data_IF_340091388666
#
_entry.id   IF_340091388666
#
_cell.length_a   1.000
_cell.length_b   1.000
_cell.length_c   1.000
_cell.angle_alpha   90.00
_cell.angle_beta   90.00
_cell.angle_gamma   90.00
#
_symmetry.space_group_name_H-M   'P 1'
#
loop_
_entity.id
_entity.type
_entity.pdbx_description
1 polymer ?
#
# COMPACT_ATOMS: atom_id res chain seq x y z
N UNK A 1 21.56 -27.66 -15.35
CA UNK A 1 21.20 -27.83 -16.37
C UNK A 1 21.83 -27.60 -17.13
N UNK A 2 22.69 -28.68 -17.79
CA UNK A 2 23.79 -28.63 -19.10
C UNK A 2 22.86 -28.88 -20.10
N UNK A 3 23.07 -27.85 -21.00
CA UNK A 3 22.10 -27.90 -22.22
C UNK A 3 22.98 -28.12 -23.69
N UNK A 4 22.52 -29.64 -24.24
CA UNK A 4 23.37 -30.25 -25.48
C UNK A 4 23.03 -29.99 -26.39
N UNK A 5 22.49 -28.71 -27.17
CA UNK A 5 22.06 -28.17 -28.18
C UNK A 5 21.94 -26.73 -28.23
N UNK A 6 22.79 -26.08 -29.24
CA UNK A 6 22.41 -24.68 -29.67
C UNK A 6 20.93 -24.10 -30.71
N UNK A 7 20.07 -25.26 -30.83
CA UNK A 7 18.52 -24.86 -31.65
C UNK A 7 18.26 -24.69 -30.45
N UNK A 8 17.99 -25.94 -29.30
CA UNK A 8 16.91 -25.50 -28.56
C UNK A 8 17.01 -24.39 -27.89
N UNK A 9 18.36 -23.86 -27.15
CA UNK A 9 18.35 -22.21 -27.16
C UNK A 9 17.50 -21.17 -27.68
N UNK A 10 17.91 -21.32 -29.39
CA UNK A 10 17.32 -20.42 -30.12
C UNK A 10 15.88 -20.68 -30.09
N UNK A 11 15.53 -21.67 -29.92
CA UNK A 11 13.64 -21.90 -30.10
C UNK A 11 12.81 -20.87 -28.66
N UNK A 12 14.07 -21.24 -27.46
CA UNK A 12 13.37 -20.15 -26.01
C UNK A 12 13.41 -19.18 -26.12
N UNK A 13 14.84 -18.41 -27.22
CA UNK A 13 14.78 -17.18 -27.45
C UNK A 13 13.76 -16.18 -28.05
N UNK A 14 13.32 -16.91 -28.96
CA UNK A 14 12.30 -16.54 -29.92
C UNK A 14 10.27 -16.45 -29.32
N UNK A 15 10.29 -17.58 -28.40
CA UNK A 15 9.33 -17.66 -27.36
C UNK A 15 9.17 -16.16 -26.59
N UNK A 16 9.98 -16.15 -25.92
CA UNK A 16 10.58 -15.28 -24.70
C UNK A 16 10.75 -13.63 -25.21
N UNK A 17 10.78 -13.21 -25.94
CA UNK A 17 10.69 -12.16 -27.23
C UNK A 17 12.05 -11.80 -27.12
N UNK A 18 13.11 -12.17 -26.61
CA UNK A 18 14.41 -11.52 -27.15
C UNK A 18 14.67 -11.54 -28.29
N UNK A 19 14.89 -10.61 -29.25
CA UNK A 19 15.46 -10.25 -30.51
C UNK A 19 17.14 -10.16 -31.01
N UNK A 20 17.54 -9.71 -30.11
CA UNK A 20 19.46 -9.40 -29.90
C UNK A 20 19.87 -9.89 -28.69
N UNK A 21 21.06 -10.62 -28.88
CA UNK A 21 22.11 -10.91 -28.28
C UNK A 21 22.07 -10.52 -26.52
N UNK A 22 22.01 -8.98 -27.04
CA UNK A 22 22.81 -7.76 -25.87
C UNK A 22 21.64 -7.57 -25.05
N UNK A 23 20.48 -8.28 -25.25
CA UNK A 23 19.08 -8.07 -24.44
C UNK A 23 19.32 -9.25 -23.16
N UNK A 24 20.08 -9.24 -22.89
CA UNK A 24 20.18 -10.57 -22.07
C UNK A 24 21.03 -9.88 -21.06
N UNK A 25 21.78 -8.76 -21.62
CA UNK A 25 22.41 -7.75 -20.10
C UNK A 25 21.19 -6.93 -19.67
N UNK A 26 20.21 -6.44 -20.46
CA UNK A 26 19.25 -5.42 -20.13
C UNK A 26 18.17 -5.96 -18.72
N UNK A 27 18.40 -7.22 -18.34
CA UNK A 27 17.58 -7.98 -17.43
C UNK A 27 18.00 -7.14 -16.38
N UNK A 28 16.85 -6.11 -15.65
CA UNK A 28 17.00 -5.62 -14.64
C UNK A 28 16.93 -6.55 -13.21
N UNK A 29 17.87 -6.11 -12.49
CA UNK A 29 17.67 -7.22 -11.40
C UNK A 29 16.97 -7.17 -10.14
N UNK A 30 16.70 -8.12 -9.36
CA UNK A 30 15.96 -7.80 -8.35
C UNK A 30 16.86 -6.66 -7.22
N UNK A 31 17.96 -6.79 -7.15
CA UNK A 31 18.24 -5.23 -6.77
C UNK A 31 18.55 -4.04 -7.21
N UNK A 32 18.61 -3.67 -8.62
CA UNK A 32 18.22 -2.92 -9.19
C UNK A 32 16.43 -2.02 -8.89
N UNK A 33 15.26 -3.19 -9.21
CA UNK A 33 13.80 -2.92 -8.50
C UNK A 33 13.88 -2.36 -7.04
N UNK A 34 14.66 -3.49 -6.43
CA UNK A 34 14.70 -2.53 -5.04
C UNK A 34 15.23 -1.31 -5.08
N UNK A 35 16.13 -1.03 -5.42
CA UNK A 35 16.99 0.66 -5.40
C UNK A 35 15.66 1.37 -6.04
N UNK A 36 15.04 1.23 -6.98
CA UNK A 36 14.38 2.20 -7.41
C UNK A 36 13.22 2.30 -6.55
N UNK A 37 12.38 0.91 -6.10
CA UNK A 37 11.21 1.43 -5.45
C UNK A 37 11.61 2.00 -3.88
N UNK A 38 12.63 1.60 -3.08
CA UNK A 38 13.13 2.18 -2.15
C UNK A 38 13.39 3.78 -2.11
N UNK A 39 13.58 4.36 -3.33
CA UNK A 39 13.85 5.73 -3.53
C UNK A 39 12.02 6.46 -3.29
N UNK A 40 11.06 5.38 -3.24
CA UNK A 40 9.99 6.27 -3.68
C UNK A 40 9.68 6.92 -2.33
N UNK A 41 9.01 7.96 -2.09
CA UNK A 41 8.64 8.47 -1.51
C UNK A 41 6.80 8.48 -1.06
N UNK A 42 6.53 8.38 0.51
CA UNK A 42 5.14 8.35 0.87
C UNK A 42 3.86 9.26 -0.24
N UNK A 43 3.32 8.49 -0.59
CA UNK A 43 1.93 9.59 -1.37
C UNK A 43 0.65 9.97 -0.26
N UNK A 44 1.43 11.30 -0.12
CA UNK A 44 0.52 12.01 0.68
C UNK A 44 0.18 13.06 0.30
N UNK A 45 -1.20 13.57 0.30
CA UNK A 45 -1.87 14.63 -0.50
C UNK A 45 -2.48 15.42 0.39
N UNK A 46 -1.75 16.43 1.20
CA UNK A 46 -2.43 17.50 1.83
C UNK A 46 -2.97 18.37 1.57
N UNK A 47 -4.42 18.62 1.67
CA UNK A 47 -5.15 19.45 1.88
C UNK A 47 -5.83 20.41 2.86
N UNK A 48 -4.28 21.19 3.54
CA UNK A 48 -4.43 22.11 4.49
C UNK A 48 -3.64 23.30 4.19
N UNK A 49 -4.32 24.25 4.91
CA UNK A 49 -3.01 25.14 5.24
C UNK A 49 -2.61 25.70 6.65
N UNK A 50 -1.27 25.16 6.69
CA UNK A 50 -0.61 24.61 7.73
C UNK A 50 -0.82 26.55 8.61
N UNK A 51 -1.01 27.47 7.93
CA UNK A 51 -0.82 28.77 8.29
C UNK A 51 -1.90 28.80 9.36
N UNK A 52 -3.11 28.64 9.15
CA UNK A 52 -4.72 28.21 9.57
C UNK A 52 -4.61 27.62 10.98
N UNK A 53 -3.72 26.24 10.83
CA UNK A 53 -3.62 25.54 12.09
C UNK A 53 -2.78 25.91 13.31
N UNK A 54 -4.21 26.14 14.45
CA UNK A 54 -3.45 26.03 16.23
C UNK A 54 -1.98 25.16 16.30
N UNK A 55 -1.37 25.30 17.31
CA UNK A 55 -0.11 24.85 17.31
C UNK A 55 -0.46 23.16 18.09
N UNK A 56 -1.86 23.10 18.20
CA UNK A 56 -2.20 21.14 18.79
C UNK A 56 -2.39 20.68 17.59
N UNK A 57 -2.93 21.63 16.70
CA UNK A 57 -3.51 20.81 15.30
C UNK A 57 -1.78 20.46 14.44
N UNK A 58 -0.65 21.16 14.67
CA UNK A 58 0.03 21.12 13.84
C UNK A 58 1.04 20.25 14.56
N UNK A 59 1.20 20.15 16.08
CA UNK A 59 2.08 18.94 16.18
C UNK A 59 0.76 17.85 16.06
N UNK A 60 -0.19 17.52 16.11
CA UNK A 60 -0.53 16.17 15.29
C UNK A 60 -0.71 16.16 13.93
N UNK A 61 -0.27 17.14 12.98
CA UNK A 61 0.04 16.74 11.56
C UNK A 61 1.23 16.47 11.44
N UNK A 62 1.95 16.58 12.26
CA UNK A 62 3.64 16.06 12.30
C UNK A 62 3.14 14.76 12.60
N UNK A 63 2.84 14.70 13.45
CA UNK A 63 2.48 13.08 14.08
C UNK A 63 1.69 11.80 12.88
N UNK A 64 0.61 12.47 12.23
CA UNK A 64 0.35 12.08 11.29
C UNK A 64 0.84 11.79 10.17
N UNK A 65 1.96 12.89 9.35
CA UNK A 65 3.06 12.30 8.77
C UNK A 65 4.36 11.60 8.85
N UNK A 66 4.20 11.50 10.22
CA UNK A 66 5.38 10.31 10.42
C UNK A 66 4.46 9.27 10.80
N UNK A 67 3.12 8.91 11.24
CA UNK A 67 2.47 7.44 10.99
C UNK A 67 2.42 7.22 9.03
N UNK A 68 2.13 8.30 8.26
CA UNK A 68 2.37 7.64 6.83
C UNK A 68 3.77 7.83 6.67
N UNK A 69 4.66 8.03 6.59
CA UNK A 69 6.01 7.86 6.57
C UNK A 69 6.32 6.64 6.84
N UNK A 70 6.01 6.11 8.05
CA UNK A 70 6.68 4.75 8.70
C UNK A 70 5.81 3.65 8.13
N UNK A 71 4.50 3.68 8.17
CA UNK A 71 3.61 3.07 7.12
C UNK A 71 3.79 2.91 6.03
N UNK A 72 4.84 3.80 5.14
CA UNK A 72 4.80 3.60 3.70
C UNK A 72 5.98 2.87 3.66
N UNK A 73 7.11 3.23 4.05
CA UNK A 73 8.05 2.52 4.71
C UNK A 73 8.21 1.33 4.92
N UNK A 74 7.18 0.47 5.93
CA UNK A 74 7.20 -0.55 6.00
C UNK A 74 6.40 -1.64 5.44
N UNK A 75 5.28 -0.98 4.75
CA UNK A 75 4.47 -1.23 3.16
C UNK A 75 5.48 -2.12 2.54
N UNK A 76 6.09 -0.95 2.36
CA UNK A 76 6.91 -0.97 0.60
C UNK A 76 8.06 -2.02 0.92
N UNK A 77 8.55 -2.06 2.04
CA UNK A 77 9.29 -3.21 2.89
C UNK A 77 9.01 -4.70 2.64
N UNK A 78 7.56 -4.94 3.21
CA UNK A 78 6.97 -5.96 3.23
C UNK A 78 6.11 -6.54 1.57
N UNK A 79 5.70 -5.77 0.87
CA UNK A 79 5.71 -5.31 -0.73
C UNK A 79 6.86 -6.21 -1.44
N UNK A 80 8.24 -5.66 -1.14
CA UNK A 80 9.20 -6.20 -1.65
C UNK A 80 9.89 -7.24 -1.15
N UNK A 81 9.84 -7.30 -0.50
CA UNK A 81 9.88 -9.06 0.74
C UNK A 81 8.55 -9.92 -0.36
N UNK A 82 7.39 -9.57 -0.55
CA UNK A 82 6.78 -10.54 -1.15
C UNK A 82 7.20 -10.42 -2.67
N UNK A 83 7.31 -9.66 -3.71
CA UNK A 83 7.90 -9.85 -4.63
C UNK A 83 8.96 -10.92 -4.92
N UNK A 84 10.22 -10.76 -4.02
CA UNK A 84 11.08 -11.53 -4.46
C UNK A 84 11.05 -12.97 -3.65
N UNK A 85 10.07 -13.15 -3.09
CA UNK A 85 9.36 -14.72 -2.53
C UNK A 85 8.75 -15.28 -3.87
N UNK A 86 7.82 -14.64 -4.36
CA UNK A 86 7.29 -15.02 -5.69
C UNK A 86 7.93 -15.24 -7.01
N UNK A 87 9.22 -14.39 -7.09
CA UNK A 87 9.50 -14.81 -8.11
C UNK A 87 10.74 -15.77 -7.80
N UNK A 88 11.21 -16.25 -7.01
CA UNK A 88 11.53 -17.69 -6.20
C UNK A 88 10.74 -19.08 -6.03
N UNK A 89 9.74 -18.28 -5.59
CA UNK A 89 8.72 -20.00 -5.27
C UNK A 89 7.88 -19.94 -6.21
N UNK A 90 7.21 -19.33 -7.34
CA UNK A 90 6.65 -19.12 -8.41
C UNK A 90 7.18 -18.58 -9.76
N UNK A 91 7.65 -19.66 -10.48
CA UNK A 91 8.28 -19.51 -11.60
C UNK A 91 7.35 -18.36 -12.43
N UNK A 92 7.85 -16.94 -12.71
CA UNK A 92 7.02 -15.74 -14.03
C UNK A 92 6.27 -15.01 -13.33
N UNK A 93 6.76 -13.91 -11.95
CA UNK A 93 6.20 -12.75 -12.38
C UNK A 93 7.46 -12.12 -13.06
N UNK A 94 7.18 -11.49 -14.64
CA UNK A 94 7.58 -11.26 -15.73
C UNK A 94 8.22 -10.03 -15.10
N UNK A 95 9.31 -9.50 -16.03
CA UNK A 95 9.84 -7.59 -15.18
C UNK A 95 8.88 -6.96 -15.71
N UNK A 96 8.42 -7.34 -16.91
CA UNK A 96 7.04 -6.13 -17.51
C UNK A 96 5.87 -5.89 -16.41
N UNK A 97 5.95 -6.92 -15.26
CA UNK A 97 4.29 -6.77 -14.50
C UNK A 97 4.93 -5.99 -13.16
N UNK A 98 6.28 -6.12 -12.63
CA UNK A 98 7.18 -5.30 -11.99
C UNK A 98 7.03 -4.13 -12.05
N UNK A 99 7.99 -3.56 -13.76
CA UNK A 99 7.60 -2.55 -14.07
C UNK A 99 6.35 -1.80 -14.22
N UNK A 100 5.33 -2.93 -14.48
CA UNK A 100 3.79 -1.72 -14.65
C UNK A 100 3.65 -1.23 -13.32
N UNK A 101 4.02 -2.53 -12.08
CA UNK A 101 3.55 -1.70 -10.75
C UNK A 101 4.28 -0.97 -10.03
N UNK A 102 5.74 0.00 -10.48
CA UNK A 102 6.26 0.53 -10.11
C UNK A 102 5.91 1.54 -10.87
N UNK A 103 5.35 1.79 -12.54
CA UNK A 103 5.17 2.67 -13.18
C UNK A 103 3.68 3.08 -12.45
N UNK A 104 2.83 2.00 -12.14
CA UNK A 104 1.47 2.47 -11.46
C UNK A 104 1.14 3.25 -10.27
N UNK A 105 2.70 2.93 -9.45
CA UNK A 105 2.76 3.67 -8.09
C UNK A 105 1.76 2.41 -6.69
N UNK A 106 1.79 1.37 -7.12
CA UNK A 106 1.23 -0.28 -6.94
C UNK A 106 1.20 -0.38 -5.31
N UNK A 107 2.60 0.21 -5.40
CA UNK A 107 3.84 -0.41 -4.39
C UNK A 107 3.76 0.24 -3.48
N UNK A 108 3.02 1.47 -2.81
CA UNK A 108 2.44 2.50 -1.47
C UNK A 108 0.95 2.82 -1.37
N UNK A 109 0.69 2.77 -0.39
CA UNK A 109 -1.16 3.24 -0.45
C UNK A 109 -0.68 4.74 -0.61
N UNK A 110 -1.63 5.22 -0.64
CA UNK A 110 -2.34 6.70 -0.20
C UNK A 110 -2.50 7.52 0.22
N UNK A 111 -2.48 8.20 0.41
CA UNK A 111 -3.13 9.55 1.96
C UNK A 111 -3.75 10.80 1.40
N UNK A 112 -4.73 11.04 2.61
CA UNK A 112 -5.35 12.60 2.43
C UNK A 112 -5.44 12.90 3.65
N UNK A 113 -4.73 14.19 3.73
CA UNK A 113 -5.17 14.60 5.34
C UNK A 113 -5.77 16.07 4.81
N UNK A 114 -6.50 16.17 5.60
CA UNK A 114 -7.65 17.48 5.20
C UNK A 114 -8.20 17.64 7.10
N UNK A 115 -8.85 19.15 7.13
CA UNK A 115 -9.43 19.47 8.03
C UNK A 115 -10.68 20.32 7.91
N UNK A 116 -11.55 20.61 8.68
CA UNK A 116 -12.66 21.62 8.99
C UNK A 116 -13.70 21.30 7.22
N UNK A 117 -13.64 22.65 6.73
CA UNK A 117 -14.56 22.37 5.94
C UNK A 117 -14.33 21.38 4.43
N UNK A 118 -13.35 21.55 4.41
CA UNK A 118 -12.54 20.31 3.16
C UNK A 118 -13.10 18.74 3.90
N UNK A 119 -12.33 18.54 4.77
CA UNK A 119 -13.12 17.00 5.20
C UNK A 119 -14.33 17.00 5.24
N UNK A 120 -15.24 18.04 5.83
CA UNK A 120 -16.92 17.71 5.86
C UNK A 120 -17.30 17.65 4.48
N UNK A 121 -16.73 18.36 3.43
CA UNK A 121 -16.94 17.88 1.65
C UNK A 121 -16.39 16.76 1.55
N UNK A 122 -15.37 16.11 1.60
CA UNK A 122 -14.63 14.48 1.41
C UNK A 122 -15.35 13.38 1.96
N UNK A 123 -15.83 13.60 3.47
CA UNK A 123 -17.17 12.90 3.76
C UNK A 123 -18.33 12.84 3.11
N UNK A 124 -18.78 13.89 2.98
CA UNK A 124 -20.31 14.14 2.47
C UNK A 124 -20.08 13.27 0.11
N UNK A 125 -18.55 13.70 -0.11
CA UNK A 125 -18.68 12.75 -1.23
C UNK A 125 -18.63 11.62 -1.37
N UNK A 126 -18.06 10.73 -0.21
CA UNK A 126 -17.93 9.47 0.38
C UNK A 126 -19.10 8.98 0.64
N UNK A 127 -20.21 9.86 1.22
CA UNK A 127 -21.76 8.76 1.78
C UNK A 127 -20.96 8.98 3.26
N UNK A 128 -20.01 9.27 3.96
CA UNK A 128 -19.88 8.85 5.05
C UNK A 128 -19.93 10.33 5.89
N UNK A 129 -20.93 10.01 6.95
CA UNK A 129 -21.47 10.73 8.37
C UNK A 129 -19.71 11.96 8.33
N UNK A 130 -20.50 13.24 8.18
CA UNK A 130 -19.70 14.49 7.98
C UNK A 130 -19.39 15.12 9.54
N UNK A 131 -20.03 14.78 10.32
CA UNK A 131 -19.97 14.89 11.64
C UNK A 131 -18.56 14.62 12.05
N UNK A 132 -17.57 15.77 12.45
CA UNK A 132 -16.15 15.80 12.53
C UNK A 132 -15.97 16.79 13.66
N UNK A 133 -15.05 16.61 14.92
CA UNK A 133 -14.35 17.89 15.37
C UNK A 133 -13.75 18.69 14.48
N UNK A 134 -13.92 20.81 14.31
CA UNK A 134 -13.34 21.21 14.14
C UNK A 134 -11.44 21.21 14.56
N UNK A 135 -11.61 20.94 15.56
CA UNK A 135 -10.01 20.40 16.04
C UNK A 135 -9.14 19.08 15.16
N UNK A 136 -9.83 18.44 14.74
CA UNK A 136 -9.49 17.16 14.56
C UNK A 136 -9.18 16.88 12.83
N UNK A 137 -8.10 16.59 12.99
CA UNK A 137 -7.91 16.30 11.03
C UNK A 137 -8.79 14.68 10.79
N UNK A 138 -8.75 15.27 9.42
CA UNK A 138 -8.89 13.30 9.01
C UNK A 138 -7.85 13.10 8.07
N UNK A 139 -7.90 11.71 8.00
CA UNK A 139 -6.89 11.03 7.28
C UNK A 139 -7.81 9.66 6.54
N UNK A 140 -7.71 9.89 5.46
CA UNK A 140 -8.06 8.76 4.21
C UNK A 140 -7.05 8.02 4.10
N UNK A 141 -6.91 6.71 4.66
CA UNK A 141 -6.12 5.83 3.79
C UNK A 141 -6.59 5.29 2.58
N UNK A 142 -6.20 5.17 1.45
CA UNK A 142 -5.69 4.04 0.62
C UNK A 142 -5.23 3.11 0.23
N UNK A 143 -5.62 1.55 0.19
CA UNK A 143 -4.62 0.52 -0.52
C UNK A 143 -4.15 0.82 -2.07
N UNK A 144 -3.42 0.82 -2.77
CA UNK A 144 -2.88 0.06 -4.27
C UNK A 144 -4.13 -0.60 -4.47
N UNK A 145 -4.90 0.37 -5.68
CA UNK A 145 -5.56 -0.10 -6.61
C UNK A 145 -6.14 -1.99 -6.65
N UNK A 146 -4.99 -2.56 -7.16
CA UNK A 146 -5.26 -4.03 -7.38
C UNK A 146 -5.51 -4.68 -5.65
N UNK A 147 -4.59 -4.11 -5.08
CA UNK A 147 -4.93 -4.84 -3.47
C UNK A 147 -6.71 -4.33 -2.94
N UNK A 148 -7.17 -2.92 -2.95
CA UNK A 148 -7.94 -2.66 -2.61
C UNK A 148 -9.62 -3.06 -3.67
N UNK A 149 -9.02 -3.91 -4.91
CA UNK A 149 -9.98 -4.59 -5.90
C UNK A 149 -10.10 -6.05 -6.07
N UNK A 150 -8.78 -6.61 -5.87
CA UNK A 150 -9.11 -8.02 -5.69
C UNK A 150 -8.15 -8.63 -4.47
N UNK A 151 -8.26 -8.17 -3.42
CA UNK A 151 -8.22 -8.81 -2.09
C UNK A 151 -8.42 -10.14 -1.82
N UNK A 152 -9.91 -10.75 -2.90
CA UNK A 152 -9.97 -11.86 -2.49
C UNK A 152 -9.32 -12.79 -3.53
N UNK A 153 -8.15 -12.42 -4.38
CA UNK A 153 -7.89 -13.47 -5.65
C UNK A 153 -6.84 -14.28 -5.44
N UNK A 154 -6.65 -15.15 -5.10
CA UNK A 154 -5.19 -16.35 -4.84
C UNK A 154 -5.15 -16.17 -3.39
N UNK A 155 -4.03 -17.28 -3.29
CA UNK A 155 -3.48 -17.34 -1.64
C UNK A 155 -4.70 -18.26 -1.11
N UNK A 156 -5.01 -19.60 -1.39
CA UNK A 156 -5.61 -20.05 -0.41
C UNK A 156 -5.26 -20.91 0.38
N UNK A 157 -4.14 -21.14 0.92
CA UNK A 157 -3.51 -22.24 1.72
C UNK A 157 -3.07 -20.79 2.89
N UNK A 158 -3.22 -19.82 3.15
CA UNK A 158 -3.00 -18.74 3.96
C UNK A 158 -4.18 -18.53 5.21
N UNK A 159 -5.77 -18.27 4.35
CA UNK A 159 -6.66 -17.84 5.40
C UNK A 159 -8.23 -18.47 4.91
N UNK A 160 -7.96 -19.92 3.94
CA UNK A 160 -9.42 -20.90 4.20
C UNK A 160 -10.91 -20.30 3.39
N UNK A 161 -11.79 -21.13 3.26
CA UNK A 161 -12.57 -20.78 2.14
C UNK A 161 -13.35 -19.65 1.73
N UNK A 162 -12.67 -18.19 2.14
CA UNK A 162 -13.08 -17.17 1.43
C UNK A 162 -11.94 -16.89 0.06
N UNK A 163 -11.00 -18.01 -0.19
CA UNK A 163 -10.40 -17.28 -0.90
C UNK A 163 -10.70 -18.33 -2.31
N UNK A 164 -10.20 -17.67 -3.69
CA UNK A 164 -10.51 -18.31 -5.02
C UNK A 164 -8.98 -18.76 -5.36
N UNK A 165 -8.84 -20.24 -5.65
CA UNK A 165 -7.94 -20.80 -6.41
C UNK A 165 -8.20 -20.52 -7.37
N UNK A 166 -6.87 -19.66 -8.11
CA UNK A 166 -6.70 -18.50 -9.05
C UNK A 166 -5.90 -19.44 -10.36
N UNK A 167 -5.74 -20.86 -10.33
CA UNK A 167 -5.65 -21.59 -11.29
C UNK A 167 -4.10 -21.10 -12.26
N UNK A 168 -2.97 -21.14 -11.95
CA UNK A 168 -1.97 -20.00 -12.95
C UNK A 168 -2.22 -18.15 -12.89
N UNK A 169 -3.20 -18.08 -12.49
CA UNK A 169 -3.01 -16.64 -12.92
C UNK A 169 -1.65 -15.90 -12.24
N UNK A 170 -1.31 -14.60 -12.55
CA UNK A 170 -0.09 -14.73 -12.04
C UNK A 170 0.67 -14.34 -11.02
N UNK A 171 -0.48 -12.95 -10.45
CA UNK A 171 -0.20 -12.43 -9.18
C UNK A 171 -1.66 -12.87 -8.18
N UNK A 172 -1.18 -13.08 -7.21
CA UNK A 172 -2.34 -13.34 -5.99
C UNK A 172 -2.50 -12.46 -4.83
N UNK A 173 -3.32 -11.16 -5.59
CA UNK A 173 -3.41 -9.99 -4.59
C UNK A 173 -3.71 -10.34 -2.80
N UNK A 174 -4.69 -11.56 -3.25
CA UNK A 174 -4.83 -11.81 -1.95
C UNK A 174 -3.87 -12.48 -0.70
N UNK A 175 -3.15 -13.12 -1.41
CA UNK A 175 -1.65 -13.31 -0.04
C UNK A 175 -0.77 -12.19 -0.24
N UNK A 176 -1.12 -10.57 -1.31
CA UNK A 176 -0.58 -9.49 -0.92
C UNK A 176 -1.06 -9.06 -0.06
N UNK A 177 -2.60 -8.72 -0.30
CA UNK A 177 -3.47 -8.67 0.84
C UNK A 177 -3.18 -8.69 2.53
N UNK A 178 -3.21 -9.76 2.40
CA UNK A 178 -2.98 -10.72 3.92
C UNK A 178 -1.78 -10.44 4.79
N UNK A 179 -0.52 -10.31 3.66
CA UNK A 179 0.62 -9.90 4.25
C UNK A 179 0.59 -8.36 4.29
N UNK A 180 0.57 -7.68 3.74
CA UNK A 180 0.37 -6.09 4.23
C UNK A 180 -0.58 -5.57 5.21
N UNK A 181 -1.81 -6.38 5.29
CA UNK A 181 -2.54 -5.72 5.76
C UNK A 181 -2.58 -5.49 7.68
N UNK A 182 -1.72 -6.71 8.01
CA UNK A 182 -0.91 -6.88 9.41
C UNK A 182 0.05 -5.46 9.25
N UNK A 183 1.02 -5.09 8.25
CA UNK A 183 1.64 -3.66 8.61
C UNK A 183 0.84 -2.67 8.77
N UNK A 184 -0.20 -2.15 7.99
CA UNK A 184 -0.93 -1.30 8.44
C UNK A 184 -1.75 -1.59 10.00
N UNK A 185 -2.54 -2.52 10.29
CA UNK A 185 -2.80 -2.32 12.00
C UNK A 185 -1.91 -2.52 12.86
N UNK A 186 -0.81 -3.13 12.57
CA UNK A 186 0.45 -3.14 13.27
C UNK A 186 1.39 -1.44 14.05
N UNK A 187 1.29 -1.00 12.31
CA UNK A 187 1.60 0.64 12.54
C UNK A 187 0.65 1.32 13.02
N UNK A 188 -0.39 1.03 12.59
CA UNK A 188 -1.76 1.86 13.28
C UNK A 188 -1.29 1.57 15.16
N UNK A 189 -1.68 0.51 15.26
CA UNK A 189 -1.27 0.28 17.17
C UNK A 189 -0.15 0.54 18.07
N UNK A 190 1.07 0.62 16.96
CA UNK A 190 2.23 1.31 17.51
C UNK A 190 2.21 3.00 17.28
N UNK A 191 1.30 3.33 17.11
CA UNK A 191 1.40 4.97 16.79
C UNK A 191 -0.16 5.51 17.62
N UNK A 192 -0.98 4.43 18.40
CA UNK A 192 -1.61 4.60 18.88
C UNK A 192 -1.26 4.38 20.15
N UNK A 193 -0.79 3.21 20.62
CA UNK A 193 -0.08 3.13 22.13
C UNK A 193 1.49 3.85 22.31
N UNK A 194 2.24 4.55 21.69
CA UNK A 194 3.50 5.04 21.75
C UNK A 194 3.67 6.34 21.46
N UNK A 195 2.11 7.00 20.72
CA UNK A 195 2.58 8.64 20.13
C UNK A 195 1.33 9.27 20.28
N UNK A 196 0.38 8.34 21.03
CA UNK A 196 -0.89 8.88 21.31
C UNK A 196 -1.70 9.18 20.54
N UNK A 197 -1.35 8.88 19.58
CA UNK A 197 -2.83 9.13 18.19
C UNK A 197 -3.78 8.46 18.50
N UNK A 198 -4.81 8.95 18.35
CA UNK A 198 -6.78 8.09 17.97
C UNK A 198 -7.18 7.86 16.92
N UNK A 199 -7.19 6.99 16.57
CA UNK A 199 -7.60 6.76 14.72
C UNK A 199 -9.35 6.46 14.95
N UNK A 200 -10.04 7.34 15.16
CA UNK A 200 -11.34 6.95 15.01
C UNK A 200 -12.14 7.07 14.15
N UNK A 201 -12.04 5.50 13.50
CA UNK A 201 -12.99 5.18 12.38
C UNK A 201 -14.21 5.70 11.85
N UNK A 202 -14.28 6.40 10.26
CA UNK A 202 -15.52 6.82 10.31
C UNK A 202 -16.43 6.50 9.84
N UNK A 203 -15.66 5.36 8.68
CA UNK A 203 -16.30 4.24 7.55
C UNK A 203 -16.98 3.31 8.48
N UNK A 204 -17.85 2.20 8.53
CA UNK A 204 -17.86 0.90 8.44
C UNK A 204 -17.21 -0.11 8.33
N UNK A 205 -17.25 -1.47 8.87
CA UNK A 205 -16.96 -2.18 8.60
C UNK A 205 -16.82 -2.86 7.57
N UNK A 206 -15.84 -3.30 6.46
CA UNK A 206 -16.63 -3.20 5.15
C UNK A 206 -16.92 -2.61 4.11
N UNK A 207 -17.60 -0.99 4.72
CA UNK A 207 -17.65 0.09 3.85
C UNK A 207 -16.20 0.66 3.46
N UNK A 208 -15.82 0.01 2.19
CA UNK A 208 -14.56 0.51 1.37
C UNK A 208 -14.97 0.92 -0.28
N UNK A 209 -14.31 1.86 -0.57
CA UNK A 209 -14.87 2.35 -2.48
C UNK A 209 -13.05 2.21 -2.98
N UNK A 210 -12.96 1.03 -3.41
CA UNK A 210 -11.74 0.71 -4.33
C UNK A 210 -11.19 1.98 -5.06
N UNK A 211 -11.40 2.85 -5.57
CA UNK A 211 -11.44 4.10 -6.32
C UNK A 211 -11.19 5.31 -5.30
N UNK A 212 -11.60 5.16 -4.21
CA UNK A 212 -11.87 6.51 -3.26
C UNK A 212 -10.99 6.02 -1.45
N UNK A 213 -11.05 5.59 -0.91
CA UNK A 213 -11.21 5.30 0.29
C UNK A 213 -11.00 3.49 0.70
N UNK A 214 -10.19 3.26 1.41
CA UNK A 214 -10.34 1.81 2.59
C UNK A 214 -10.93 2.21 3.90
N UNK A 215 -9.64 3.13 4.57
CA UNK A 215 -10.65 3.60 5.45
C UNK A 215 -9.98 5.15 5.56
N UNK A 216 -11.40 5.54 6.70
CA UNK A 216 -11.62 7.03 6.83
C UNK A 216 -11.07 7.25 8.75
N UNK A 217 -10.16 7.87 8.66
CA UNK A 217 -10.11 8.20 9.98
C UNK A 217 -10.10 9.62 10.85
N UNK A 218 -11.10 9.96 11.67
CA UNK A 218 -10.92 11.05 12.63
C UNK A 218 -9.95 11.06 13.56
N UNK A 219 -8.73 11.95 13.38
CA UNK A 219 -7.34 11.63 14.29
C UNK A 219 -7.46 12.83 15.18
N UNK A 220 -7.39 12.49 16.44
CA UNK A 220 -7.34 13.61 17.66
C UNK A 220 -5.94 12.65 18.34
N UNK A 221 -5.65 13.07 19.74
CA UNK A 221 -4.79 12.18 20.68
C UNK A 221 -5.75 12.01 21.38
N UNK A 222 -5.05 11.16 22.41
CA UNK A 222 -5.43 10.54 23.29
C UNK A 222 -5.24 11.65 24.31
N UNK A 223 -6.73 12.01 24.99
CA UNK A 223 -6.66 12.63 26.30
C UNK A 223 -5.39 11.68 27.42
N UNK A 224 -4.45 12.68 27.97
CA UNK A 224 -3.12 12.23 29.16
C UNK A 224 -4.46 11.79 30.12
N UNK A 225 -5.36 10.40 30.14
CA UNK A 225 -6.48 10.70 31.19
C UNK A 225 -4.93 9.63 32.50
N UNK A 226 -4.33 10.07 32.66
CA UNK A 226 -3.03 10.23 33.88
C UNK A 226 -2.70 11.53 34.55
N UNK A 227 -3.50 12.07 35.37
CA UNK A 227 -4.02 12.45 36.33
C UNK A 227 -5.18 13.05 37.03
N UNK A 228 -5.66 12.10 37.66
CA UNK A 228 -6.78 12.53 38.78
C UNK A 228 -6.08 11.48 39.72
#
# INVERSE_FOLDING_TARGET
MEFSNPNQFKKMRLLEGFKHPEDIWDIETFDDIKKRIEQFSPNITELISEKELNVEMKRRLEKIRTFCNELSQDFKQTFLSLLKQYRHERREISQKIVDYFIEKNFVLPNFIITNGKQARALLEEYGVDGNMNEQNLLLVFQLPKPLAQFWWKGGADSWGDMSVDIKDQTIEWGHFYRELMPVVWETQGRHENEKGLNFQRKNNIGQHNPNKYYYIWEMSEWENSEYK
#
